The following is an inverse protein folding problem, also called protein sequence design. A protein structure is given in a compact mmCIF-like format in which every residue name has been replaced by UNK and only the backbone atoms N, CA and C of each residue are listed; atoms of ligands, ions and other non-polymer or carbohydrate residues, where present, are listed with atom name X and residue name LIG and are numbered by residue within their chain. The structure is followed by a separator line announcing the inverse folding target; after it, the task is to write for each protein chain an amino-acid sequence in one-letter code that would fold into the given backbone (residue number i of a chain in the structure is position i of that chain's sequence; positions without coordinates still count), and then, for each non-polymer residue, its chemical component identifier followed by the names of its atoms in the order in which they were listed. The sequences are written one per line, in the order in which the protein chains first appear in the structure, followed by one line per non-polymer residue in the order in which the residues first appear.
data_IF_704038930636
#
_entry.id   IF_704038930636
#
_cell.length_a   1.000
_cell.length_b   1.000
_cell.length_c   1.000
_cell.angle_alpha   90.00
_cell.angle_beta   90.00
_cell.angle_gamma   90.00
#
_symmetry.space_group_name_H-M   'P 1'
#
loop_
_entity.id
_entity.type
_entity.pdbx_description
1 polymer ?
#
# COMPACT_ATOMS: atom_id res chain seq x y z
N UNK A 1 -17.31 0.11 5.60
CA UNK A 1 -18.49 1.48 6.38
C UNK A 1 -17.53 1.97 7.54
N UNK A 2 -17.99 3.32 7.64
CA UNK A 2 -17.62 4.40 8.75
C UNK A 2 -18.59 4.33 9.59
N UNK A 3 -18.46 3.34 11.24
CA UNK A 3 -19.29 3.31 11.87
C UNK A 3 -19.11 4.33 12.87
N UNK A 4 -20.16 5.07 13.05
CA UNK A 4 -20.16 5.71 14.83
C UNK A 4 -19.49 5.00 16.05
N UNK A 5 -18.42 5.68 16.31
CA UNK A 5 -17.81 4.90 17.71
C UNK A 5 -18.25 5.80 19.02
N UNK A 6 -18.86 7.08 18.39
CA UNK A 6 -19.19 8.44 19.31
C UNK A 6 -19.73 8.01 20.89
N UNK A 7 -20.23 7.00 20.92
CA UNK A 7 -21.37 6.64 22.00
C UNK A 7 -21.19 5.72 22.91
N UNK A 8 -20.00 5.04 22.70
CA UNK A 8 -19.55 4.17 23.72
C UNK A 8 -18.35 4.35 24.89
N UNK A 9 -18.33 4.26 26.20
CA UNK A 9 -17.19 4.40 26.67
C UNK A 9 -16.38 2.91 27.15
N UNK A 10 -14.87 3.35 27.59
CA UNK A 10 -14.51 1.62 27.61
C UNK A 10 -15.48 0.73 28.71
N UNK A 11 -15.15 -0.38 28.03
CA UNK A 11 -15.86 -1.62 28.90
C UNK A 11 -14.25 -1.97 29.82
N UNK A 12 -14.53 -1.90 30.92
CA UNK A 12 -13.25 -1.97 31.57
C UNK A 12 -12.25 -0.69 31.80
N UNK A 13 -12.97 0.66 32.07
CA UNK A 13 -11.96 1.89 31.57
C UNK A 13 -11.06 2.12 32.99
N UNK A 14 -10.95 1.47 33.84
CA UNK A 14 -9.99 1.83 34.53
C UNK A 14 -8.55 1.01 34.27
N UNK A 15 -8.54 -0.15 33.89
CA UNK A 15 -7.31 -0.87 33.64
C UNK A 15 -7.27 -0.65 32.02
N UNK A 16 -8.21 -0.46 30.93
CA UNK A 16 -7.45 0.10 29.69
C UNK A 16 -6.88 1.50 30.21
N UNK A 17 -7.14 2.49 30.63
CA UNK A 17 -6.37 3.70 31.08
C UNK A 17 -4.88 3.62 31.64
N UNK A 18 -5.57 2.33 32.77
CA UNK A 18 -3.88 2.48 33.72
C UNK A 18 -2.64 1.91 32.23
N UNK A 19 -3.52 0.80 31.71
CA UNK A 19 -2.42 0.34 30.53
C UNK A 19 -1.87 0.95 29.45
N UNK A 20 -2.71 2.08 29.42
CA UNK A 20 -2.01 2.88 28.26
C UNK A 20 -1.33 4.39 28.73
N UNK A 21 -1.78 4.91 29.86
CA UNK A 21 -0.90 5.35 30.66
C UNK A 21 0.47 4.41 31.00
N UNK A 22 1.15 3.42 30.94
CA UNK A 22 1.81 3.07 31.89
C UNK A 22 2.81 2.79 30.34
N UNK A 23 2.43 2.11 28.84
CA UNK A 23 2.79 1.95 27.59
C UNK A 23 3.23 3.20 26.58
N UNK A 24 3.08 4.63 27.33
CA UNK A 24 3.21 5.59 26.35
C UNK A 24 2.22 5.35 25.28
N UNK A 25 1.41 5.08 25.17
CA UNK A 25 0.80 4.76 23.84
C UNK A 25 -0.98 4.65 23.45
N UNK A 26 -1.36 5.63 22.90
CA UNK A 26 -2.54 6.29 22.45
C UNK A 26 -3.08 5.29 21.76
N UNK A 27 -3.99 4.19 22.41
CA UNK A 27 -4.55 3.32 22.06
C UNK A 27 -6.42 3.31 21.93
N UNK A 28 -6.64 4.25 22.42
CA UNK A 28 -8.30 4.71 22.34
C UNK A 28 -9.33 4.44 21.48
N UNK A 29 -8.55 5.02 20.40
CA UNK A 29 -9.23 4.65 19.33
C UNK A 29 -9.78 2.58 18.75
N UNK A 30 -8.50 1.91 19.62
CA UNK A 30 -8.88 0.56 18.99
C UNK A 30 -9.85 -0.14 20.01
N UNK A 31 -9.59 0.42 21.48
CA UNK A 31 -10.44 0.49 22.46
C UNK A 31 -11.80 0.88 22.52
N UNK A 32 -12.25 1.91 21.91
CA UNK A 32 -13.76 2.49 21.94
C UNK A 32 -14.04 1.32 20.65
N UNK A 33 -13.22 0.99 19.36
CA UNK A 33 -13.93 0.24 18.99
C UNK A 33 -13.99 -1.27 19.22
N UNK A 34 -13.27 -1.63 20.18
CA UNK A 34 -13.26 -3.17 21.01
C UNK A 34 -14.40 -3.25 22.11
N UNK A 35 -14.87 -2.09 22.58
CA UNK A 35 -15.86 -1.74 23.33
C UNK A 35 -17.25 -2.67 23.08
N UNK A 36 -17.82 -2.14 21.76
CA UNK A 36 -19.02 -2.58 21.45
C UNK A 36 -19.21 -4.75 21.70
N UNK A 37 -17.31 -4.94 21.41
CA UNK A 37 -17.99 -6.70 21.04
C UNK A 37 -17.53 -6.84 22.87
N UNK A 38 -16.79 -6.03 23.60
CA UNK A 38 -17.08 -6.40 24.80
C UNK A 38 -18.40 -6.37 25.63
N UNK A 39 -19.74 -5.31 25.39
CA UNK A 39 -20.38 -5.16 26.03
C UNK A 39 -21.43 -6.35 25.22
N UNK A 40 -21.25 -6.87 24.31
CA UNK A 40 -21.99 -8.14 23.11
C UNK A 40 -21.89 -9.13 23.96
N UNK A 41 -20.54 -9.34 24.02
CA UNK A 41 -19.87 -11.14 24.56
C UNK A 41 -20.41 -10.72 26.17
N UNK A 42 -20.42 -9.47 26.82
CA UNK A 42 -20.93 -9.48 28.48
C UNK A 42 -18.82 -10.08 29.14
N UNK A 43 -18.43 -9.31 28.52
CA UNK A 43 -16.48 -10.18 28.82
C UNK A 43 -15.68 -9.22 28.58
N UNK A 44 -14.93 -8.91 29.51
CA UNK A 44 -13.09 -8.07 28.86
C UNK A 44 -12.93 -8.63 27.72
N UNK A 45 -11.96 -7.60 27.13
CA UNK A 45 -10.84 -8.09 25.75
C UNK A 45 -10.16 -9.51 26.44
N UNK A 46 -9.82 -9.13 27.74
CA UNK A 46 -8.63 -10.24 28.33
C UNK A 46 -9.00 -11.72 28.38
N UNK A 47 -10.33 -11.44 28.15
CA UNK A 47 -11.44 -13.20 28.19
C UNK A 47 -12.04 -13.46 26.43
N UNK A 48 -11.22 -12.64 25.88
CA UNK A 48 -11.97 -13.57 24.48
C UNK A 48 -10.91 -14.36 23.73
N UNK A 49 -11.48 -15.02 23.07
CA UNK A 49 -11.05 -16.42 22.40
C UNK A 49 -10.72 -15.73 20.89
N UNK A 50 -9.87 -16.71 20.35
CA UNK A 50 -9.05 -16.22 19.15
C UNK A 50 -10.46 -16.21 18.14
N UNK A 51 -11.23 -16.94 17.88
CA UNK A 51 -12.78 -16.50 17.02
C UNK A 51 -13.14 -14.80 17.44
N UNK A 52 -13.70 -14.90 18.30
CA UNK A 52 -13.86 -13.62 18.78
C UNK A 52 -13.28 -12.57 18.53
N UNK A 53 -11.97 -12.26 18.54
CA UNK A 53 -10.83 -11.50 18.45
C UNK A 53 -10.36 -11.46 16.71
N UNK A 54 -10.69 -12.62 16.36
CA UNK A 54 -10.69 -12.54 14.48
C UNK A 54 -12.26 -11.85 13.90
N UNK A 55 -13.40 -12.32 15.07
CA UNK A 55 -14.78 -11.12 14.65
C UNK A 55 -14.08 -9.80 15.04
N UNK A 56 -14.13 -9.34 15.32
CA UNK A 56 -13.51 -8.09 16.37
C UNK A 56 -12.36 -7.21 14.77
N UNK A 57 -11.27 -8.22 14.40
CA UNK A 57 -10.58 -7.66 13.61
C UNK A 57 -11.30 -7.56 12.23
N UNK A 58 -11.78 -8.47 11.67
CA UNK A 58 -12.85 -8.93 10.78
C UNK A 58 -14.00 -7.18 10.69
N UNK A 59 -14.86 -7.01 11.81
CA UNK A 59 -15.53 -5.42 11.52
C UNK A 59 -14.72 -4.48 11.87
N UNK A 60 -13.47 -4.65 12.11
CA UNK A 60 -12.28 -3.54 12.21
C UNK A 60 -12.28 -3.04 11.00
N UNK A 61 -11.46 -3.95 10.67
CA UNK A 61 -11.35 -3.92 8.45
C UNK A 61 -10.12 -3.17 8.60
N UNK A 62 -8.71 -3.30 9.20
CA UNK A 62 -7.87 -2.53 9.01
C UNK A 62 -7.23 -2.36 7.57
N UNK A 63 -7.49 -1.37 7.06
CA UNK A 63 -6.72 -0.86 6.15
C UNK A 63 -5.53 -1.46 4.95
N UNK A 64 -4.33 -1.65 6.20
CA UNK A 64 -3.17 -2.54 5.55
C UNK A 64 -2.60 -3.12 6.21
N UNK A 65 -1.95 -3.86 6.03
CA UNK A 65 -1.22 -5.22 6.87
C UNK A 65 -0.29 -5.07 7.90
N UNK A 66 0.15 -3.33 7.89
CA UNK A 66 0.57 -2.46 9.15
C UNK A 66 -0.22 -1.84 10.24
N UNK A 67 -1.45 -1.47 10.05
CA UNK A 67 -2.37 -1.26 10.62
C UNK A 67 -2.74 -2.73 11.33
N UNK A 68 -3.08 -3.77 10.59
CA UNK A 68 -3.94 -5.03 11.00
C UNK A 68 -2.82 -5.36 12.29
N UNK A 69 -1.46 -5.40 12.20
CA UNK A 69 -0.29 -5.72 12.79
C UNK A 69 -0.12 -4.72 14.51
N UNK A 70 -0.89 -3.70 14.13
CA UNK A 70 -0.85 -2.82 15.15
C UNK A 70 -1.60 -2.98 16.06
N UNK A 71 -3.28 -3.19 15.42
CA UNK A 71 -4.50 -3.56 16.10
C UNK A 71 -4.77 -4.84 16.91
N UNK A 72 -3.45 -6.01 16.32
CA UNK A 72 -3.23 -6.92 16.80
C UNK A 72 -2.56 -6.93 17.69
N UNK A 73 -1.55 -6.12 18.01
CA UNK A 73 -0.43 -6.15 18.95
C UNK A 73 -0.76 -4.88 20.43
N UNK A 74 -1.56 -4.01 19.68
CA UNK A 74 -2.18 -3.48 20.81
C UNK A 74 -2.89 -4.60 21.84
N UNK A 75 -4.00 -5.25 21.09
CA UNK A 75 -4.70 -6.33 22.00
C UNK A 75 -3.69 -7.17 22.54
N UNK A 76 -2.76 -8.00 21.83
CA UNK A 76 -1.88 -9.02 22.26
C UNK A 76 -1.12 -8.19 23.71
N UNK A 77 -1.04 -7.06 23.45
CA UNK A 77 -0.35 -6.62 24.99
C UNK A 77 -0.87 -5.70 25.80
N UNK A 78 -2.22 -5.69 25.72
CA UNK A 78 -3.20 -5.45 26.59
C UNK A 78 -3.54 -6.78 27.46
N UNK A 79 -4.11 -7.53 26.74
CA UNK A 79 -4.22 -9.02 26.81
C UNK A 79 -3.51 -10.04 28.16
N UNK A 80 -1.77 -9.64 27.89
CA UNK A 80 -0.83 -10.17 28.27
C UNK A 80 -0.73 -9.30 29.83
N UNK A 81 -0.64 -7.85 29.81
CA UNK A 81 -1.19 -6.81 30.94
C UNK A 81 -1.90 -7.19 31.78
N UNK A 82 -3.30 -7.79 31.48
CA UNK A 82 -4.26 -8.15 32.71
C UNK A 82 -4.04 -9.60 32.78
N UNK A 83 -3.64 -10.72 32.13
CA UNK A 83 -3.15 -11.72 32.65
C UNK A 83 -1.61 -11.67 33.34
N UNK A 84 -0.96 -10.80 33.22
CA UNK A 84 0.13 -10.69 34.58
C UNK A 84 -0.64 -9.96 35.65
N UNK A 85 -1.21 -9.07 35.37
CA UNK A 85 -2.03 -8.48 36.94
C UNK A 85 -2.68 -9.49 37.53
N UNK A 86 -3.56 -10.60 37.18
CA UNK A 86 -4.42 -11.57 37.36
C UNK A 86 -3.58 -12.57 37.78
N UNK A 87 -2.18 -13.04 37.64
CA UNK A 87 -1.36 -13.91 37.87
C UNK A 87 -1.92 -14.86 37.21
N UNK A 88 -2.20 -15.23 35.67
CA UNK A 88 -2.28 -15.47 34.77
C UNK A 88 -0.81 -16.05 33.69
N UNK A 89 -1.03 -16.98 32.96
CA UNK A 89 0.45 -17.41 31.75
C UNK A 89 0.13 -16.37 30.62
N UNK A 90 1.05 -15.77 30.42
CA UNK A 90 0.82 -15.11 29.03
C UNK A 90 0.52 -16.03 28.03
N UNK A 91 1.04 -17.74 27.89
CA UNK A 91 0.40 -18.53 26.82
C UNK A 91 -0.79 -19.08 27.13
N UNK A 92 -1.76 -18.45 27.95
CA UNK A 92 -2.92 -18.56 27.69
C UNK A 92 -3.83 -17.23 26.65
N UNK A 93 -2.58 -16.24 26.64
CA UNK A 93 -3.49 -15.41 25.40
C UNK A 93 -3.41 -16.26 24.08
N UNK A 94 -4.81 -16.14 23.81
CA UNK A 94 -4.41 -16.98 22.35
C UNK A 94 -3.68 -16.21 21.09
N UNK A 95 -3.68 -15.05 20.91
CA UNK A 95 -2.33 -14.07 20.10
C UNK A 95 -1.06 -14.66 20.49
N UNK A 96 -0.59 -15.27 21.45
CA UNK A 96 0.80 -15.88 21.62
C UNK A 96 0.74 -17.13 20.84
N UNK A 97 -0.31 -17.92 20.91
CA UNK A 97 -0.29 -19.07 19.77
C UNK A 97 -0.21 -18.82 18.25
N UNK A 98 -0.58 -17.74 17.62
CA UNK A 98 -0.89 -17.79 16.43
C UNK A 98 0.40 -17.96 15.54
N UNK A 99 1.75 -17.74 15.93
CA UNK A 99 2.80 -18.77 14.94
C UNK A 99 2.38 -20.09 15.09
N UNK A 100 2.39 -20.86 15.63
CA UNK A 100 2.25 -22.43 16.05
C UNK A 100 1.15 -22.32 15.49
N UNK A 101 -0.32 -21.51 15.28
CA UNK A 101 -1.05 -22.20 14.31
C UNK A 101 -1.23 -21.76 13.19
N UNK A 102 -0.62 -20.34 12.89
CA UNK A 102 -0.32 -19.72 11.39
C UNK A 102 0.75 -19.68 10.62
N UNK A 103 1.70 -20.54 10.95
CA UNK A 103 3.22 -20.21 11.19
C UNK A 103 3.99 -18.84 11.08
N UNK A 104 2.99 -18.13 10.49
CA UNK A 104 3.43 -16.52 11.32
C UNK A 104 2.16 -16.03 11.81
N UNK A 105 2.53 -14.84 12.83
CA UNK A 105 1.62 -13.87 13.31
C UNK A 105 0.85 -12.97 12.00
N UNK A 106 1.37 -12.64 10.87
CA UNK A 106 1.35 -12.14 10.26
C UNK A 106 0.12 -12.54 9.29
N UNK A 107 0.48 -14.09 8.60
CA UNK A 107 -0.53 -14.43 7.95
C UNK A 107 -1.99 -14.70 8.42
N UNK A 108 -2.13 -14.45 9.95
CA UNK A 108 -3.32 -14.27 10.63
C UNK A 108 -4.01 -13.12 10.32
N UNK A 109 -3.01 -12.11 10.61
CA UNK A 109 -3.50 -10.79 10.51
C UNK A 109 -3.81 -10.18 8.86
N UNK A 110 -3.19 -10.44 7.79
CA UNK A 110 -3.21 -10.12 6.64
C UNK A 110 -4.43 -10.72 6.58
N UNK A 111 -5.19 -11.45 6.40
CA UNK A 111 -6.75 -12.25 6.21
C UNK A 111 -8.04 -11.21 6.40
N UNK A 112 -7.45 -10.36 7.58
CA UNK A 112 -8.51 -9.05 7.90
C UNK A 112 -8.53 -7.77 7.03
N UNK A 113 -7.55 -7.80 6.45
CA UNK A 113 -7.18 -6.88 5.81
C UNK A 113 -7.70 -6.02 4.61
N UNK A 114 -8.43 -4.80 4.95
CA UNK A 114 -9.62 -4.46 3.70
C UNK A 114 -9.04 -4.38 2.09
N UNK A 115 -9.67 -5.11 1.63
CA UNK A 115 -9.30 -4.97 0.14
C UNK A 115 -8.78 -3.42 -0.60
N UNK A 116 -9.26 -2.77 0.05
CA UNK A 116 -9.31 -1.59 0.13
C UNK A 116 -8.48 -0.37 -0.76
N UNK A 117 -7.11 -1.26 -1.28
CA UNK A 117 -5.75 -0.79 -1.43
C UNK A 117 -6.64 -0.24 -2.67
N UNK A 118 -7.67 0.95 -2.60
CA UNK A 118 -7.85 1.69 -4.10
C UNK A 118 -7.19 2.60 -4.13
N UNK A 119 -6.15 1.58 -5.62
CA UNK A 119 -5.62 1.98 -6.59
C UNK A 119 -6.42 2.66 -7.90
N UNK A 120 -5.97 3.51 -8.63
CA UNK A 120 -6.42 4.28 -9.50
C UNK A 120 -5.52 3.79 -10.70
N UNK A 121 -6.07 3.36 -12.36
CA UNK A 121 -5.59 3.61 -13.35
C UNK A 121 -5.53 5.02 -14.03
N UNK A 122 -4.61 5.79 -14.59
CA UNK A 122 -4.72 6.41 -15.30
C UNK A 122 -5.79 7.03 -15.75
N UNK A 123 -6.33 6.24 -16.66
CA UNK A 123 -7.87 6.95 -17.13
C UNK A 123 -8.80 6.59 -16.10
N UNK A 124 -8.57 6.55 -14.97
CA UNK A 124 -9.87 6.86 -13.90
C UNK A 124 -9.32 8.11 -12.99
N UNK A 125 -8.04 8.10 -13.04
CA UNK A 125 -7.78 9.43 -12.56
C UNK A 125 -8.28 10.34 -13.63
N UNK A 126 -8.31 10.54 -14.87
CA UNK A 126 -8.60 11.41 -15.77
C UNK A 126 -9.71 11.81 -15.73
N UNK A 127 -11.12 10.57 -15.56
CA UNK A 127 -12.39 10.57 -15.30
C UNK A 127 -12.31 11.78 -13.86
N UNK A 128 -11.41 11.65 -12.95
CA UNK A 128 -11.81 12.41 -11.58
C UNK A 128 -11.67 13.46 -11.96
N UNK A 129 -10.61 13.71 -12.35
CA UNK A 129 -10.16 15.30 -12.55
C UNK A 129 -11.02 16.01 -13.57
N UNK A 130 -11.83 15.53 -14.72
CA UNK A 130 -12.98 16.10 -15.43
C UNK A 130 -14.19 16.06 -14.77
N UNK A 131 -14.13 15.89 -13.38
CA UNK A 131 -15.55 15.65 -13.09
C UNK A 131 -15.46 16.47 -11.69
N UNK A 132 -14.20 17.24 -11.29
CA UNK A 132 -14.07 17.95 -10.51
C UNK A 132 -14.59 19.50 -11.20
N UNK A 133 -15.10 20.36 -10.89
CA UNK A 133 -15.32 22.12 -11.01
C UNK A 133 -14.71 22.58 -11.66
N UNK A 134 -13.33 22.72 -10.38
CA UNK A 134 -12.15 23.42 -10.01
C UNK A 134 -11.10 22.82 -10.29
N UNK A 135 -10.28 23.32 -11.36
CA UNK A 135 -8.92 23.19 -11.63
C UNK A 135 -7.57 22.84 -10.40
N UNK A 136 -8.18 24.26 -9.93
CA UNK A 136 -7.59 23.80 -8.21
C UNK A 136 -7.62 22.88 -7.72
N UNK A 137 -8.66 22.21 -7.45
CA UNK A 137 -8.92 20.72 -6.98
C UNK A 137 -8.18 19.88 -7.88
N UNK A 138 -8.24 19.57 -9.04
CA UNK A 138 -7.90 18.20 -10.14
C UNK A 138 -6.01 18.57 -10.11
N UNK A 139 -5.66 19.75 -10.18
CA UNK A 139 -4.34 19.94 -10.18
C UNK A 139 -3.39 18.94 -8.93
N UNK A 140 -4.55 18.86 -8.12
CA UNK A 140 -3.86 18.24 -6.58
C UNK A 140 -3.52 16.61 -6.92
N UNK A 141 -4.68 16.13 -7.65
CA UNK A 141 -4.84 14.84 -7.99
C UNK A 141 -3.64 14.42 -9.08
N UNK A 142 -3.93 15.57 -9.81
CA UNK A 142 -2.23 14.69 -11.16
C UNK A 142 -1.45 14.66 -10.36
N UNK A 143 -0.75 16.07 -9.43
CA UNK A 143 0.85 16.48 -8.79
C UNK A 143 0.91 15.44 -8.29
N UNK A 144 -0.24 14.53 -7.47
CA UNK A 144 -0.19 13.35 -6.42
C UNK A 144 0.72 12.04 -7.22
N UNK A 145 -0.15 12.08 -8.78
CA UNK A 145 0.29 10.87 -9.59
C UNK A 145 1.29 11.23 -10.02
N UNK A 146 1.90 12.44 -10.16
CA UNK A 146 3.08 12.49 -10.96
C UNK A 146 4.00 12.30 -10.30
N UNK A 147 4.23 12.54 -8.83
CA UNK A 147 4.97 12.15 -7.25
C UNK A 147 5.56 13.16 -6.69
N UNK A 148 4.85 14.28 -6.83
CA UNK A 148 4.64 15.77 -5.88
C UNK A 148 3.74 15.51 -4.51
N UNK A 149 4.32 15.41 -3.48
CA UNK A 149 4.26 15.22 -1.97
C UNK A 149 3.29 16.55 -1.62
N UNK A 150 2.63 16.16 -0.89
CA UNK A 150 1.20 17.63 -0.59
C UNK A 150 2.22 18.67 0.42
N UNK A 151 3.03 17.97 1.03
CA UNK A 151 4.69 18.83 1.12
C UNK A 151 4.97 20.04 0.48
N UNK A 152 5.52 19.69 -0.67
CA UNK A 152 5.71 19.83 -1.62
C UNK A 152 4.88 20.71 -2.73
N UNK A 153 3.48 20.39 -2.44
CA UNK A 153 2.70 21.55 -3.19
C UNK A 153 2.45 22.68 -2.75
N UNK A 154 2.72 22.77 -1.60
CA UNK A 154 2.18 24.10 -0.68
C UNK A 154 3.78 25.29 -1.04
N UNK A 155 4.61 24.31 -1.29
CA UNK A 155 5.89 25.54 -2.20
C UNK A 155 6.19 26.31 -4.00
N UNK A 156 5.29 25.20 -4.60
CA UNK A 156 4.85 25.33 -5.70
C UNK A 156 4.50 26.58 -6.29
N UNK A 157 5.41 27.82 -6.95
CA UNK A 157 4.78 28.57 -7.92
C UNK A 157 5.05 28.56 -9.19
N UNK A 158 4.55 29.58 -10.32
CA UNK A 158 4.80 29.46 -11.46
C UNK A 158 6.06 29.77 -12.05
N UNK A 159 7.01 29.90 -11.27
CA UNK A 159 8.28 29.88 -11.17
C UNK A 159 8.87 28.33 -11.08
N UNK A 160 8.73 27.70 -10.22
CA UNK A 160 8.74 26.13 -10.26
C UNK A 160 8.32 25.46 -11.60
N UNK A 161 8.09 25.59 -12.51
CA UNK A 161 7.54 25.23 -13.96
C UNK A 161 8.06 25.59 -15.12
N UNK A 162 8.88 24.76 -15.55
CA UNK A 162 9.91 24.34 -16.98
C UNK A 162 9.26 23.89 -17.96
N UNK A 163 8.42 24.01 -19.18
CA UNK A 163 8.08 23.30 -19.56
C UNK A 163 7.28 21.98 -18.89
N UNK A 164 8.22 20.90 -19.18
CA UNK A 164 7.68 19.27 -18.54
C UNK A 164 8.28 19.44 -17.49
N UNK A 165 8.94 20.33 -16.74
CA UNK A 165 9.60 19.80 -15.86
C UNK A 165 9.07 20.74 -14.42
N UNK A 166 8.93 20.38 -13.18
CA UNK A 166 8.67 20.61 -12.06
C UNK A 166 9.67 20.93 -11.00
N UNK A 167 10.34 22.02 -10.84
CA UNK A 167 11.62 22.49 -9.73
C UNK A 167 10.66 22.62 -8.55
N UNK A 168 10.94 21.49 -7.89
CA UNK A 168 10.24 21.22 -6.31
C UNK A 168 11.69 21.71 -5.32
N UNK A 169 11.42 22.49 -4.10
CA UNK A 169 12.32 22.39 -3.32
C UNK A 169 13.62 21.54 -2.98
N UNK A 170 14.43 21.66 -2.74
CA UNK A 170 15.78 20.83 -2.49
C UNK A 170 16.02 20.31 -3.94
N UNK A 171 16.12 20.98 -5.21
CA UNK A 171 16.40 20.73 -6.01
C UNK A 171 16.05 19.66 -7.08
N UNK A 172 14.59 19.18 -6.32
CA UNK A 172 14.33 17.70 -7.45
C UNK A 172 13.15 18.27 -8.46
N UNK A 173 13.92 17.60 -9.33
CA UNK A 173 13.38 17.89 -10.97
C UNK A 173 12.38 17.00 -10.97
N UNK A 174 11.10 16.99 -11.28
CA UNK A 174 9.93 15.88 -11.20
C UNK A 174 9.70 16.34 -13.19
N UNK A 175 9.79 15.33 -14.25
CA UNK A 175 8.70 15.00 -15.25
C UNK A 175 7.55 14.82 -15.38
N UNK A 176 6.75 15.66 -15.86
CA UNK A 176 5.34 15.86 -15.67
C UNK A 176 4.53 15.56 -17.10
N UNK A 177 3.19 15.34 -17.12
CA UNK A 177 3.06 14.46 -18.46
C UNK A 177 2.51 16.05 -18.89
N UNK A 178 1.87 16.06 -20.58
CA UNK A 178 1.83 17.10 -21.01
C UNK A 178 0.24 17.78 -20.11
N UNK A 179 -0.29 16.63 -20.23
CA UNK A 179 -1.99 17.20 -19.41
C UNK A 179 -2.15 17.22 -17.93
N UNK A 180 -0.99 17.26 -17.26
CA UNK A 180 -0.36 17.91 -15.98
C UNK A 180 -0.37 19.46 -16.47
N UNK A 181 0.83 19.90 -17.24
CA UNK A 181 0.72 21.11 -17.71
C UNK A 181 -0.38 21.53 -18.05
N UNK A 182 -1.28 20.86 -18.76
CA UNK A 182 -2.33 21.40 -19.33
C UNK A 182 -3.52 21.91 -17.96
N UNK A 183 -3.43 21.43 -17.22
CA UNK A 183 -4.34 21.62 -15.87
C UNK A 183 -3.52 22.44 -15.47
N UNK A 184 -2.86 22.86 -15.02
CA UNK A 184 -1.57 23.69 -14.35
C UNK A 184 -1.91 24.75 -14.90
N UNK A 185 -2.05 25.49 -16.18
CA UNK A 185 -2.41 26.41 -17.18
C UNK A 185 -3.77 26.70 -16.71
N UNK A 186 -5.07 25.57 -16.95
CA UNK A 186 -6.13 25.88 -16.42
C UNK A 186 -5.89 26.66 -14.84
N UNK A 187 -5.30 26.07 -13.88
CA UNK A 187 -5.53 26.23 -12.38
C UNK A 187 -4.95 27.48 -12.30
N UNK A 188 -4.25 28.39 -13.19
CA UNK A 188 -3.24 29.44 -12.84
C UNK A 188 -4.19 30.65 -13.19
N UNK A 189 -4.81 30.59 -14.48
CA UNK A 189 -6.61 31.22 -14.89
C UNK A 189 -7.62 31.26 -14.03
N UNK A 190 -7.69 30.10 -13.37
CA UNK A 190 -8.45 30.15 -12.83
C UNK A 190 -9.10 31.01 -11.78
N UNK A 191 -10.13 32.17 -11.56
CA UNK A 191 -10.73 32.98 -10.67
C UNK A 191 -11.47 33.56 -9.25
N UNK A 192 -12.20 31.77 -10.17
CA UNK A 192 -13.68 31.81 -8.52
C UNK A 192 -13.48 30.28 -8.69
N UNK A 193 -13.72 30.21 -7.34
CA UNK A 193 -14.02 28.81 -6.65
C UNK A 193 -15.26 28.14 -6.04
N UNK A 194 -15.30 27.20 -6.72
CA UNK A 194 -17.21 26.95 -6.45
C UNK A 194 -17.11 25.85 -5.18
N UNK A 195 -16.95 26.29 -3.79
CA UNK A 195 -17.40 25.60 -2.78
C UNK A 195 -18.13 24.28 -2.70
N UNK A 196 -17.74 23.40 -2.05
CA UNK A 196 -18.59 22.37 -2.41
C UNK A 196 -19.77 22.71 -1.63
N UNK A 197 -21.16 22.38 -2.25
CA UNK A 197 -22.62 22.51 -2.23
C UNK A 197 -22.82 21.32 -0.58
N UNK A 198 -22.66 21.87 0.27
CA UNK A 198 -22.42 21.18 2.00
C UNK A 198 -23.93 20.71 1.80
N UNK A 199 -24.10 18.94 1.65
CA UNK A 199 -25.38 17.95 1.92
C UNK A 199 -25.62 18.22 3.50
N UNK A 200 -25.41 19.32 4.23
CA UNK A 200 -25.80 19.33 5.41
C UNK A 200 -26.11 20.63 6.14
N UNK A 201 -27.19 21.42 5.57
CA UNK A 201 -27.92 22.00 6.19
C UNK A 201 -27.51 23.70 6.70
N UNK A 202 -26.09 24.01 6.22
CA UNK A 202 -25.21 25.22 6.54
C UNK A 202 -25.13 25.85 5.35
N UNK A 203 -24.96 27.16 5.49
CA UNK A 203 -25.69 28.16 4.08
C UNK A 203 -24.80 27.58 2.92
N UNK A 204 -26.06 27.65 1.56
CA UNK A 204 -25.59 27.66 0.26
C UNK A 204 -23.48 27.87 0.44
N UNK A 205 -22.75 27.14 -0.06
CA UNK A 205 -22.00 27.96 0.45
C UNK A 205 -21.58 28.72 -0.59
N UNK A 206 -21.03 30.03 -0.92
CA UNK A 206 -21.39 31.04 -1.61
C UNK A 206 -20.57 31.05 -2.25
N UNK A 207 -20.26 31.00 -3.71
CA UNK A 207 -19.02 31.36 -4.86
C UNK A 207 -18.03 32.26 -4.08
N UNK A 208 -16.77 31.94 -3.97
CA UNK A 208 -15.24 32.73 -3.44
C UNK A 208 -14.33 32.95 -4.46
N UNK A 209 -13.92 34.30 -4.52
CA UNK A 209 -12.68 34.91 -5.80
C UNK A 209 -11.66 33.52 -4.94
N UNK A 210 -10.82 33.23 -5.78
CA UNK A 210 -9.38 32.77 -5.56
C UNK A 210 -8.78 34.69 -5.38
N UNK A 211 -7.59 34.00 -4.05
CA UNK A 211 -6.63 35.12 -3.72
C UNK A 211 -6.05 35.88 -5.24
N UNK A 212 -6.06 36.99 -5.05
CA UNK A 212 -5.67 37.37 -6.26
C UNK A 212 -3.80 37.09 -6.74
N UNK A 213 -3.15 36.70 -5.31
CA UNK A 213 -1.98 36.38 -5.55
C UNK A 213 -1.61 35.29 -6.69
N UNK A 214 -1.08 35.60 -7.77
CA UNK A 214 -1.05 34.09 -8.93
C UNK A 214 0.26 33.61 -8.77
N UNK A 215 1.02 33.76 -7.94
CA UNK A 215 2.49 33.52 -7.90
C UNK A 215 2.40 31.51 -7.30
N UNK A 216 1.86 31.58 -6.39
CA UNK A 216 1.25 30.04 -5.99
C UNK A 216 0.26 29.15 -7.06
N UNK A 217 0.88 28.12 -7.18
CA UNK A 217 -0.21 27.20 -8.04
C UNK A 217 -1.42 26.87 -7.60
N UNK A 218 -1.28 26.40 -6.03
CA UNK A 218 -2.72 26.08 -5.08
C UNK A 218 -2.58 27.19 -4.71
N UNK A 219 -4.21 27.81 -4.79
CA UNK A 219 -4.54 29.48 -4.31
C UNK A 219 -5.55 28.65 -3.12
N UNK A 220 -5.50 29.64 -2.35
CA UNK A 220 -6.94 29.60 -0.84
C UNK A 220 -8.42 30.94 -1.75
N UNK A 221 -9.20 30.49 -1.15
CA UNK A 221 -9.97 31.54 -1.30
C UNK A 221 -9.91 32.81 -0.81
N UNK A 222 -10.30 34.07 -0.83
CA UNK A 222 -10.47 35.08 -0.67
C UNK A 222 -10.76 35.42 0.53
N UNK A 223 -12.10 34.66 1.21
CA UNK A 223 -12.60 34.82 2.34
C UNK A 223 -11.52 34.35 3.71
N UNK A 224 -10.64 33.79 3.03
CA UNK A 224 -10.12 33.03 4.21
C UNK A 224 -8.70 33.99 4.77
N UNK A 225 -9.16 34.69 5.81
CA UNK A 225 -8.41 35.73 7.16
C UNK A 225 -7.30 35.47 7.06
N UNK A 226 -6.66 34.93 6.68
CA UNK A 226 -5.29 34.53 6.70
C UNK A 226 -4.55 35.44 6.08
N UNK A 227 -3.23 36.65 6.98
CA UNK A 227 -2.28 36.54 6.24
C UNK A 227 -1.48 35.99 5.71
N UNK A 228 -0.93 34.84 5.53
CA UNK A 228 -0.31 34.09 4.86
C UNK A 228 -0.96 33.97 3.42
N UNK A 229 -0.54 34.20 2.49
CA UNK A 229 -0.97 33.88 1.17
C UNK A 229 -0.50 32.26 0.89
N UNK A 230 0.31 31.60 0.80
CA UNK A 230 0.88 30.15 1.03
C UNK A 230 -0.44 29.23 1.83
N UNK A 231 -0.34 28.31 0.78
CA UNK A 231 -1.81 27.01 0.99
C UNK A 231 -1.07 26.28 2.05
N UNK A 232 -1.74 25.64 3.37
CA UNK A 232 -1.43 24.68 4.38
C UNK A 232 -1.32 23.74 3.97
N UNK A 233 -0.94 22.10 4.41
CA UNK A 233 -0.57 20.86 3.76
C UNK A 233 -2.37 20.60 4.63
N UNK A 234 -2.88 21.29 5.68
CA UNK A 234 -4.07 20.51 5.94
C UNK A 234 -5.01 20.92 4.99
N UNK A 235 -4.91 21.88 4.29
CA UNK A 235 -6.08 22.59 3.52
C UNK A 235 -5.71 22.23 1.84
N UNK A 236 -4.99 21.11 1.59
CA UNK A 236 -4.50 20.63 0.29
C UNK A 236 -5.46 19.51 1.21
N UNK A 237 -5.21 18.61 1.87
CA UNK A 237 -5.66 17.09 2.63
C UNK A 237 -7.00 17.62 2.78
N UNK A 238 -7.68 18.70 3.35
CA UNK A 238 -8.90 18.66 2.62
C UNK A 238 -9.34 18.93 1.89
N UNK A 239 -9.37 19.39 0.78
CA UNK A 239 -9.59 19.59 -0.72
C UNK A 239 -9.71 18.36 -1.26
N UNK A 240 -8.64 17.62 -1.19
CA UNK A 240 -8.54 16.30 -1.21
C UNK A 240 -9.73 15.14 -0.89
N UNK A 241 -9.87 15.38 0.53
CA UNK A 241 -11.07 14.93 1.43
C UNK A 241 -12.34 15.12 1.09
N UNK A 242 -12.54 16.65 0.86
CA UNK A 242 -13.74 17.03 0.19
C UNK A 242 -13.78 16.21 -1.34
N UNK A 243 -13.45 16.36 -2.12
CA UNK A 243 -13.64 16.45 -3.59
C UNK A 243 -13.81 14.28 -3.78
N UNK A 244 -12.97 13.68 -2.89
CA UNK A 244 -13.51 12.05 -2.75
C UNK A 244 -14.39 11.58 -2.17
N UNK A 245 -15.48 12.68 -0.87
CA UNK A 245 -16.70 13.26 -0.46
C UNK A 245 -17.78 13.13 -1.76
N UNK A 246 -17.28 14.33 -2.64
CA UNK A 246 -18.07 14.88 -3.63
C UNK A 246 -18.22 13.63 -4.63
N UNK A 247 -17.36 12.92 -4.90
CA UNK A 247 -17.17 12.09 -5.96
C UNK A 247 -17.56 10.71 -5.59
N UNK A 248 -18.48 10.45 -4.61
CA UNK A 248 -18.36 9.37 -3.15
C UNK A 248 -17.35 8.21 -3.62
N UNK A 249 -16.32 8.20 -3.70
CA UNK A 249 -14.94 7.76 -3.67
C UNK A 249 -14.36 7.31 -2.40
N UNK A 250 -14.90 6.03 -1.59
CA UNK A 250 -14.39 5.64 -0.34
C UNK A 250 -12.74 5.22 -0.35
N UNK A 251 -12.38 5.32 0.65
CA UNK A 251 -10.91 4.59 0.80
C UNK A 251 -10.04 4.86 0.44
N UNK A 252 -10.01 6.17 -0.88
CA UNK A 252 -8.94 6.27 -1.42
C UNK A 252 -8.00 7.75 -0.74
N UNK A 253 -6.62 7.73 -0.25
CA UNK A 253 -6.05 8.78 -0.08
C UNK A 253 -5.11 9.38 -0.83
N UNK A 254 -4.44 10.12 -0.52
CA UNK A 254 -3.32 10.93 -1.01
C UNK A 254 -2.08 10.19 -1.30
N UNK A 255 -1.56 9.35 -1.04
CA UNK A 255 -1.04 7.92 -0.64
C UNK A 255 -1.34 6.83 -1.86
N UNK A 256 -2.75 6.58 -1.67
CA UNK A 256 -3.13 5.87 -3.21
C UNK A 256 -3.07 6.00 -4.37
N UNK A 257 -2.88 7.54 -4.40
CA UNK A 257 -3.17 8.52 -5.86
C UNK A 257 -1.94 8.63 -6.30
N UNK A 258 -0.32 8.32 -5.28
CA UNK A 258 0.79 8.78 -5.35
C UNK A 258 1.31 7.25 -6.06
N UNK A 259 0.62 6.23 -5.38
CA UNK A 259 1.19 4.76 -5.54
C UNK A 259 0.55 4.36 -6.64
N UNK A 260 -0.50 4.71 -7.03
CA UNK A 260 -1.19 4.61 -8.34
C UNK A 260 -0.44 5.08 -9.87
N UNK A 261 0.10 6.40 -9.12
CA UNK A 261 1.44 6.74 -9.84
C UNK A 261 2.33 5.72 -10.38
N UNK A 262 2.73 5.75 -8.84
CA UNK A 262 4.29 4.53 -9.15
C UNK A 262 3.89 3.57 -10.06
N UNK A 263 2.14 3.24 -9.91
CA UNK A 263 2.95 1.70 -10.73
C UNK A 263 2.90 2.22 -12.11
N UNK A 264 1.97 3.41 -12.47
CA UNK A 264 2.13 4.11 -13.70
C UNK A 264 3.26 3.87 -14.54
N UNK A 265 4.49 4.59 -13.56
CA UNK A 265 5.44 4.71 -14.39
C UNK A 265 6.37 3.56 -14.30
N UNK A 266 6.03 2.38 -13.63
CA UNK A 266 6.50 1.14 -13.35
C UNK A 266 6.33 0.27 -14.63
N UNK A 267 4.76 0.60 -15.48
CA UNK A 267 4.25 -0.17 -16.86
C UNK A 267 5.46 -0.43 -17.62
N UNK A 268 6.28 0.56 -18.10
CA UNK A 268 7.90 0.51 -19.16
C UNK A 268 8.50 -1.14 -18.45
N UNK A 269 8.79 -1.12 -16.97
CA UNK A 269 10.00 -2.09 -16.72
C UNK A 269 8.66 -3.06 -16.58
N UNK A 270 7.64 -3.34 -16.46
CA UNK A 270 6.62 -4.67 -16.13
C UNK A 270 6.56 -4.91 -17.51
N UNK A 271 6.31 -4.61 -18.82
CA UNK A 271 6.26 -5.05 -19.82
C UNK A 271 7.55 -5.69 -20.76
N UNK A 272 8.61 -5.86 -19.42
CA UNK A 272 9.75 -6.77 -20.15
C UNK A 272 9.35 -7.83 -19.70
N UNK A 273 9.00 -8.99 -20.22
CA UNK A 273 8.81 -10.42 -19.83
C UNK A 273 9.65 -11.00 -19.42
N UNK A 274 10.84 -10.65 -19.31
CA UNK A 274 12.47 -11.88 -18.87
C UNK A 274 12.02 -10.72 -17.35
N UNK A 275 11.51 -9.78 -17.03
CA UNK A 275 11.51 -9.38 -15.70
C UNK A 275 10.25 -9.22 -15.12
N UNK A 276 9.77 -10.39 -14.48
CA UNK A 276 8.44 -10.24 -13.12
C UNK A 276 9.08 -9.47 -12.34
N UNK A 277 9.54 -8.86 -11.94
CA UNK A 277 9.81 -7.91 -10.50
C UNK A 277 10.68 -7.03 -11.00
N UNK A 278 10.49 -5.68 -9.99
CA UNK A 278 11.13 -4.93 -10.15
C UNK A 278 12.15 -5.26 -9.05
N UNK A 279 13.98 -5.02 -8.94
CA UNK A 279 14.82 -4.75 -8.58
C UNK A 279 15.12 -4.05 -7.42
N UNK A 280 15.71 -3.95 -6.36
CA UNK A 280 15.94 -3.52 -5.17
C UNK A 280 16.19 -2.00 -5.77
N UNK A 281 17.31 -1.62 -7.04
CA UNK A 281 17.85 -0.49 -7.23
C UNK A 281 16.45 0.31 -7.98
N UNK A 282 15.33 -0.41 -8.70
CA UNK A 282 14.76 0.14 -9.50
C UNK A 282 13.14 0.73 -8.68
N UNK A 283 12.98 -0.01 -7.17
CA UNK A 283 12.45 0.09 -5.90
C UNK A 283 12.85 1.75 -5.46
N UNK A 284 14.34 1.95 -5.47
CA UNK A 284 15.02 2.70 -4.90
C UNK A 284 15.11 3.49 -6.17
N UNK A 285 14.84 4.00 -6.86
CA UNK A 285 14.88 4.91 -8.46
C UNK A 285 13.42 5.47 -8.35
N UNK A 286 12.57 4.69 -8.23
CA UNK A 286 10.89 4.85 -8.10
C UNK A 286 10.72 5.78 -7.18
N UNK A 287 11.04 5.64 -5.89
CA UNK A 287 10.85 5.76 -4.44
C UNK A 287 11.57 7.27 -4.16
N UNK A 288 12.55 7.32 -4.95
CA UNK A 288 13.46 9.01 -5.06
C UNK A 288 12.81 9.56 -5.95
N UNK A 289 11.90 9.21 -7.19
CA UNK A 289 11.28 10.13 -8.02
C UNK A 289 10.26 10.35 -7.45
N UNK A 290 9.62 9.90 -5.79
CA UNK A 290 8.56 10.28 -5.91
C UNK A 290 8.56 11.05 -4.36
N UNK A 291 9.79 11.03 -3.96
CA UNK A 291 10.15 11.83 -2.82
C UNK A 291 10.19 11.26 -1.50
N UNK A 292 10.39 9.72 -1.51
CA UNK A 292 10.38 8.53 -0.52
C UNK A 292 11.94 8.61 -0.33
N UNK A 293 12.00 8.52 0.87
CA UNK A 293 13.71 7.97 1.04
C UNK A 293 14.34 6.12 1.88
N UNK A 294 12.90 5.54 0.95
CA UNK A 294 12.79 4.35 1.76
C UNK A 294 11.80 3.52 0.85
N UNK A 295 12.28 2.26 0.57
CA UNK A 295 11.76 1.36 -0.34
C UNK A 295 10.54 0.60 0.31
N UNK A 296 10.28 0.57 1.76
CA UNK A 296 9.69 0.41 2.69
C UNK A 296 8.19 -1.25 2.17
N UNK A 297 7.24 -0.65 2.09
CA UNK A 297 5.96 -1.36 1.39
C UNK A 297 6.37 -1.67 -0.31
N UNK A 298 6.88 -0.62 -0.75
CA UNK A 298 6.18 -0.42 -2.50
C UNK A 298 6.68 -1.65 -3.01
N UNK A 299 7.26 -2.95 -2.53
CA UNK A 299 6.91 -4.33 -3.50
C UNK A 299 5.87 -4.84 -2.92
N UNK A 300 5.34 -4.45 -2.47
CA UNK A 300 3.52 -4.92 -2.21
C UNK A 300 2.58 -4.46 -2.69
N UNK A 301 2.62 -3.08 -3.27
CA UNK A 301 2.15 -2.23 -3.61
C UNK A 301 2.31 -1.90 -5.17
N UNK A 302 3.38 -1.65 -5.72
CA UNK A 302 4.36 -1.59 -7.31
C UNK A 302 4.92 -3.10 -7.55
N UNK A 303 3.98 -3.68 -7.89
CA UNK A 303 3.97 -5.20 -8.33
C UNK A 303 2.92 -5.39 -9.98
N UNK A 304 3.44 -6.58 -10.08
CA UNK A 304 2.67 -7.21 -11.15
C UNK A 304 1.38 -6.97 -11.69
N UNK A 305 0.79 -7.87 -10.01
CA UNK A 305 -0.63 -8.28 -10.06
C UNK A 305 -1.11 -7.19 -10.01
N UNK A 306 -0.73 -6.26 -8.84
CA UNK A 306 -1.45 -4.85 -8.94
C UNK A 306 -1.52 -3.52 -10.32
N UNK A 307 -0.52 -4.11 -10.88
CA UNK A 307 -0.09 -3.21 -12.20
C UNK A 307 -1.53 -3.88 -13.52
N UNK A 308 -1.42 -5.43 -13.07
CA UNK A 308 -2.79 -6.22 -14.38
C UNK A 308 -3.53 -5.63 -13.57
N UNK A 309 -4.33 -5.64 -12.36
CA UNK A 309 -5.68 -5.14 -11.78
C UNK A 309 -6.15 -4.09 -12.50
N UNK A 310 -5.03 -2.86 -12.65
CA UNK A 310 -4.98 -1.41 -13.23
C UNK A 310 -5.30 -1.43 -14.85
N UNK A 311 -4.06 -2.26 -15.40
CA UNK A 311 -3.63 -2.02 -16.69
C UNK A 311 -3.84 -3.08 -17.16
N UNK A 312 -4.13 -4.55 -16.97
CA UNK A 312 -3.95 -5.71 -17.64
C UNK A 312 -4.90 -5.44 -19.27
N UNK A 313 -5.48 -4.25 -19.80
CA UNK A 313 -5.76 -4.55 -21.00
C UNK A 313 -4.40 -3.70 -21.89
N UNK A 314 -3.75 -3.01 -21.41
CA UNK A 314 -2.58 -2.20 -22.06
C UNK A 314 -0.94 -3.11 -21.80
N UNK A 315 -1.31 -3.85 -20.48
CA UNK A 315 -0.06 -4.47 -20.46
C UNK A 315 0.10 -5.22 -21.73
N UNK A 316 -0.75 -5.76 -22.77
CA UNK A 316 -0.76 -6.93 -23.50
C UNK A 316 -0.31 -8.10 -23.43
N UNK A 317 -0.02 -8.59 -21.75
CA UNK A 317 0.81 -9.45 -21.83
C UNK A 317 -0.31 -10.66 -21.86
N UNK A 318 -0.88 -11.44 -23.30
CA UNK A 318 -1.26 -12.71 -23.08
C UNK A 318 -0.82 -13.43 -22.28
N UNK A 319 -1.21 -13.59 -21.33
CA UNK A 319 -1.05 -15.22 -20.69
C UNK A 319 -0.32 -16.23 -20.82
N UNK A 320 -0.49 -16.60 -22.02
CA UNK A 320 -0.30 -17.76 -23.12
C UNK A 320 1.01 -17.28 -24.47
N UNK A 321 0.95 -15.95 -24.12
CA UNK A 321 2.09 -15.50 -25.35
C UNK A 321 3.59 -15.78 -24.10
N UNK A 322 3.37 -15.32 -22.56
CA UNK A 322 4.53 -16.07 -22.34
C UNK A 322 5.56 -17.23 -21.61
N UNK A 323 3.65 -18.04 -22.19
CA UNK A 323 4.16 -19.81 -21.84
C UNK A 323 4.44 -19.80 -23.24
N UNK A 324 4.27 -19.40 -24.46
CA UNK A 324 4.93 -19.96 -25.76
C UNK A 324 6.13 -19.19 -25.90
N UNK A 325 6.20 -17.95 -25.71
CA UNK A 325 7.53 -17.55 -26.27
C UNK A 325 9.39 -18.46 -24.88
N UNK A 326 8.51 -19.39 -23.91
CA UNK A 326 9.35 -19.93 -23.03
C UNK A 326 9.55 -21.12 -23.46
N UNK A 327 8.46 -21.39 -24.73
CA UNK A 327 9.18 -22.62 -25.22
C UNK A 327 9.33 -22.89 -26.05
N UNK A 328 9.69 -21.60 -27.54
CA UNK A 328 9.87 -21.23 -28.54
C UNK A 328 11.46 -20.67 -29.26
N UNK A 329 12.08 -20.54 -28.04
CA UNK A 329 13.34 -20.44 -28.20
C UNK A 329 14.27 -21.94 -28.17
N UNK A 330 13.91 -22.64 -29.35
CA UNK A 330 14.75 -23.75 -29.79
C UNK A 330 14.60 -23.84 -31.25
N UNK A 331 16.01 -23.74 -31.94
CA UNK A 331 16.58 -23.62 -33.05
C UNK A 331 17.68 -22.93 -33.27
N UNK A 332 19.04 -23.70 -32.79
CA UNK A 332 20.37 -23.75 -33.59
C UNK A 332 21.05 -24.55 -32.77
N UNK A 333 22.00 -25.01 -33.57
CA UNK A 333 22.65 -25.97 -33.24
C UNK A 333 23.79 -25.35 -32.34
N UNK A 334 23.57 -25.85 -30.64
CA UNK A 334 25.03 -25.77 -29.98
C UNK A 334 23.91 -26.25 -28.79
N UNK A 335 24.92 -26.97 -28.31
CA UNK A 335 23.65 -28.35 -26.93
C UNK A 335 24.60 -27.46 -26.18
N UNK A 336 23.70 -26.57 -25.06
CA UNK A 336 23.74 -26.01 -23.38
C UNK A 336 22.57 -26.39 -23.33
N UNK A 337 22.14 -27.64 -22.36
CA UNK A 337 20.80 -28.28 -21.73
C UNK A 337 20.67 -27.27 -21.08
N UNK A 338 19.37 -26.42 -21.59
CA UNK A 338 18.28 -25.98 -20.57
C UNK A 338 17.21 -26.71 -20.65
N UNK A 339 17.59 -27.39 -19.42
CA UNK A 339 16.71 -28.56 -18.97
C UNK A 339 14.83 -27.80 -18.77
N UNK A 340 13.70 -28.55 -18.87
CA UNK A 340 12.22 -28.37 -19.10
C UNK A 340 12.06 -27.77 -17.68
N UNK A 341 10.93 -27.47 -17.93
CA UNK A 341 9.97 -26.66 -16.67
C UNK A 341 9.63 -27.87 -15.63
N UNK A 342 9.76 -28.27 -14.53
CA UNK A 342 8.96 -29.44 -13.65
C UNK A 342 7.62 -28.37 -13.09
N UNK A 343 6.40 -28.62 -13.43
CA UNK A 343 5.14 -28.35 -12.67
C UNK A 343 4.86 -29.27 -12.04
N UNK A 344 5.47 -29.10 -10.29
CA UNK A 344 5.14 -29.79 -9.27
C UNK A 344 3.38 -29.71 -9.06
N UNK A 345 2.55 -30.38 -8.61
CA UNK A 345 1.03 -30.34 -8.87
C UNK A 345 0.92 -29.33 -7.66
N UNK A 346 -0.77 -29.18 -8.17
CA UNK A 346 -1.21 -27.80 -7.49
C UNK A 346 -1.11 -28.06 -5.91
N UNK A 347 -0.24 -27.61 -4.90
CA UNK A 347 -1.08 -27.96 -3.47
C UNK A 347 -0.07 -26.08 -2.83
N UNK A 348 -0.86 -26.15 -1.68
CA UNK A 348 -0.67 -24.69 -0.86
C UNK A 348 0.92 -24.40 -0.80
N UNK A 349 0.98 -22.83 -0.26
CA UNK A 349 2.18 -22.92 -0.74
C UNK A 349 3.81 -22.88 0.26
N UNK A 350 2.74 -23.43 1.08
CA UNK A 350 3.96 -23.78 2.32
C UNK A 350 4.61 -25.20 2.30
N UNK A 351 3.71 -26.16 1.81
CA UNK A 351 3.92 -27.46 1.67
C UNK A 351 4.91 -27.68 0.21
N UNK A 352 4.42 -26.78 -0.63
CA UNK A 352 5.28 -26.27 -1.91
C UNK A 352 7.04 -26.38 -1.63
N UNK A 353 7.07 -25.00 -0.42
CA UNK A 353 8.33 -24.63 -0.05
C UNK A 353 9.15 -26.28 0.55
N UNK A 354 8.27 -27.19 1.55
CA UNK A 354 9.10 -28.31 2.10
C UNK A 354 9.68 -29.45 1.57
N UNK A 355 8.49 -29.41 0.09
CA UNK A 355 8.65 -30.23 -1.23
C UNK A 355 9.59 -30.00 -1.91
N UNK A 356 10.60 -28.51 -2.61
CA UNK A 356 11.64 -28.48 -2.89
C UNK A 356 12.10 -28.33 -2.32
N UNK A 357 12.23 -28.52 -0.79
CA UNK A 357 14.10 -28.30 0.04
C UNK A 357 14.09 -29.75 -0.01
N UNK A 358 13.32 -30.39 0.44
CA UNK A 358 13.51 -32.12 0.66
C UNK A 358 13.54 -32.81 -0.64
N UNK A 359 13.30 -32.14 -2.04
CA UNK A 359 13.91 -32.43 -3.25
C UNK A 359 15.35 -32.27 -3.65
N UNK A 360 14.99 -30.74 -3.19
CA UNK A 360 17.08 -30.49 -3.51
C UNK A 360 17.85 -30.92 -2.39
N UNK A 361 17.13 -31.39 -0.91
CA UNK A 361 17.78 -31.65 0.15
C UNK A 361 18.81 -33.41 -0.75
N UNK A 362 17.19 -33.66 -1.11
CA UNK A 362 17.51 -35.35 -1.37
C UNK A 362 18.93 -35.73 -2.73
N UNK A 363 18.51 -34.66 -3.40
CA UNK A 363 19.42 -34.35 -5.00
C UNK A 363 20.49 -34.12 -4.80
N UNK A 364 20.87 -33.04 -4.04
CA UNK A 364 22.25 -32.48 -3.70
C UNK A 364 23.00 -32.98 -2.51
N UNK A 365 22.13 -33.18 -1.61
CA UNK A 365 22.48 -33.64 0.00
C UNK A 365 22.57 -32.15 0.42
N UNK A 366 22.59 -32.43 1.69
CA UNK A 366 22.21 -31.35 3.36
C UNK A 366 23.23 -30.26 3.16
N UNK A 367 24.34 -30.94 2.49
CA UNK A 367 25.89 -29.70 3.24
C UNK A 367 25.89 -29.01 1.51
N UNK A 368 25.31 -29.13 0.52
CA UNK A 368 24.83 -28.18 -0.53
C UNK A 368 24.01 -27.75 -0.63
N UNK A 369 22.99 -27.50 -0.30
CA UNK A 369 21.75 -26.86 -0.33
C UNK A 369 21.40 -25.81 1.34
N UNK A 370 20.97 -24.84 0.53
CA UNK A 370 21.30 -23.59 1.58
C UNK A 370 20.30 -22.48 1.65
N UNK A 371 19.19 -22.83 2.27
CA UNK A 371 18.05 -21.63 2.42
C UNK A 371 18.60 -20.65 2.40
N UNK A 372 18.51 -19.17 1.25
CA UNK A 372 18.80 -17.75 1.53
C UNK A 372 17.83 -16.68 2.22
N UNK A 373 17.71 -16.34 2.99
CA UNK A 373 16.84 -15.28 3.66
C UNK A 373 16.78 -14.25 2.45
N UNK A 374 15.66 -13.87 1.79
CA UNK A 374 14.74 -13.36 1.22
C UNK A 374 13.40 -12.41 1.96
N UNK A 375 13.24 -11.36 1.78
CA UNK A 375 12.13 -10.40 1.81
C UNK A 375 10.68 -10.95 1.12
N UNK A 376 10.71 -11.95 0.21
CA UNK A 376 10.10 -11.90 -1.14
C UNK A 376 9.28 -13.36 -1.17
N UNK A 377 10.17 -14.50 -0.87
CA UNK A 377 9.87 -15.62 -1.15
C UNK A 377 10.86 -16.80 -0.44
N UNK A 378 10.85 -17.89 -0.67
CA UNK A 378 12.11 -18.97 -0.52
C UNK A 378 12.87 -19.31 -1.40
N UNK A 379 14.31 -18.65 -1.01
CA UNK A 379 15.01 -18.81 -2.10
C UNK A 379 16.37 -20.20 -1.42
N UNK A 380 17.14 -20.98 -2.46
CA UNK A 380 17.59 -22.29 -1.82
C UNK A 380 18.85 -21.87 -2.29
N UNK A 381 20.05 -21.69 -2.62
CA UNK A 381 21.71 -22.02 -2.79
C UNK A 381 22.27 -23.35 -2.57
N UNK A 382 22.47 -23.97 -4.28
CA UNK A 382 23.26 -25.31 -4.38
C UNK A 382 24.30 -25.02 -5.23
N UNK A 383 25.04 -25.82 -4.21
CA UNK A 383 26.66 -25.95 -4.73
C UNK A 383 27.23 -26.97 -5.28
N UNK A 384 27.45 -27.05 -6.39
CA UNK A 384 27.90 -28.47 -7.06
C UNK A 384 29.46 -28.27 -7.10
N UNK A 385 30.15 -29.44 -7.56
CA UNK A 385 31.57 -30.19 -7.78
C UNK A 385 32.12 -29.27 -8.72
N UNK A 386 31.08 -28.94 -10.25
CA UNK A 386 31.37 -28.10 -10.63
C UNK A 386 31.08 -26.56 -11.27
N UNK A 387 30.14 -26.41 -10.95
CA UNK A 387 29.27 -24.43 -11.09
C UNK A 387 28.83 -24.78 -9.54
N UNK A 388 29.22 -23.31 -9.05
CA UNK A 388 28.14 -22.53 -8.29
C UNK A 388 26.83 -22.34 -9.03
N UNK A 389 26.09 -23.23 -9.44
CA UNK A 389 24.74 -22.87 -9.32
C UNK A 389 23.77 -22.57 -8.62
N UNK A 390 23.20 -20.91 -8.52
CA UNK A 390 22.27 -20.64 -7.63
C UNK A 390 20.67 -21.24 -8.05
N UNK A 391 20.42 -21.94 -7.55
CA UNK A 391 18.75 -22.56 -7.82
C UNK A 391 17.89 -21.34 -7.04
N UNK A 392 17.19 -20.71 -7.29
CA UNK A 392 15.89 -19.80 -7.14
C UNK A 392 14.92 -20.68 -7.34
N UNK A 393 13.67 -21.21 -6.01
CA UNK A 393 12.39 -21.57 -5.48
C UNK A 393 11.95 -20.31 -5.61
N UNK A 394 10.79 -20.22 -6.74
CA UNK A 394 10.01 -19.26 -5.90
C UNK A 394 8.40 -19.98 -6.01
N UNK A 395 7.76 -19.72 -4.91
CA UNK A 395 6.33 -19.96 -4.94
C UNK A 395 5.36 -18.58 -5.77
N UNK A 396 4.47 -18.86 -6.41
CA UNK A 396 3.64 -17.81 -7.04
C UNK A 396 2.23 -18.42 -6.80
N UNK A 397 1.89 -17.63 -6.10
CA UNK A 397 0.69 -18.10 -5.08
C UNK A 397 0.50 -19.10 -4.20
N UNK A 398 -0.92 -19.90 -4.60
CA UNK A 398 -1.19 -20.74 -3.67
C UNK A 398 -0.53 -22.23 -4.06
N UNK A 399 0.04 -22.71 -5.78
CA UNK A 399 -0.09 -23.56 -6.03
C UNK A 399 1.37 -23.90 -7.24
N UNK A 400 1.93 -23.49 -7.60
CA UNK A 400 3.27 -23.05 -8.07
C UNK A 400 5.03 -23.03 -8.08
N UNK A 401 5.36 -23.45 -7.92
CA UNK A 401 6.92 -24.00 -7.47
C UNK A 401 7.38 -23.66 -8.96
N UNK A 402 8.42 -22.46 -9.42
CA UNK A 402 9.42 -22.51 -10.38
C UNK A 402 10.91 -22.89 -9.71
N UNK A 403 11.55 -22.99 -10.66
CA UNK A 403 13.44 -23.67 -10.59
C UNK A 403 14.05 -22.47 -12.02
N UNK A 404 14.98 -21.87 -11.08
CA UNK A 404 15.43 -21.36 -12.02
C UNK A 404 17.00 -21.66 -11.80
N UNK A 405 18.22 -21.82 -12.44
CA UNK A 405 19.59 -21.72 -12.40
C UNK A 405 20.10 -20.67 -13.45
N UNK A 406 20.80 -19.96 -12.51
CA UNK A 406 21.83 -19.00 -12.55
C UNK A 406 23.16 -19.68 -12.67
N UNK A 407 23.79 -19.19 -13.50
CA UNK A 407 25.32 -19.45 -13.39
C UNK A 407 26.00 -18.51 -12.71
#
# INVERSE_FOLDING_TARGET
MNYDYSGYDFYNSVDKISFMNENSTDFRAIFKAVSRFEYNYGKDLSDFSIEEIGGFMKAYEPSTPGAAATVRNCLKNYINYIHAKQGKNKEENPLNKLKEIFNTERNWSDQFVAESQILISHNKLIEIENKLENKQDAIIFRLLFEGIQIAEMVHLTKESISGNTINIENNRLVQVSDRCIEIINEALIEEEYKPLEKSLGSSKGIWGYLKENKEYLIRKTDRVSTENERTSYMFIRSRITDSLIRLKIKGMTSKNIMHSGMIYKSLPLFRDVNKPRLTQNEYSDLAKKFGYYTIGALPYIVNIENAKKLYGNELNIDSKEILRNSVKTGNDDTEKEMFPWWKFKEENGEYGELIVKNYLLNKYGKKNVRKMVDSAGFDFEVKTENIKNCIEVKTIGKYSIYIYYYK
#
